data_IF_431499201993
#
_entry.id   IF_431499201993
#
_cell.length_a   1.000
_cell.length_b   1.000
_cell.length_c   1.000
_cell.angle_alpha   90.00
_cell.angle_beta   90.00
_cell.angle_gamma   90.00
#
_symmetry.space_group_name_H-M   'P 1'
#
loop_
_entity.id
_entity.type
_entity.pdbx_description
1 polymer ?
#
# COMPACT_ATOMS: atom_id res chain seq x y z
N UNK A 1 -17.95 -21.11 7.13
CA UNK A 1 -17.86 -20.37 6.25
C UNK A 1 -16.43 -19.81 6.43
N UNK A 2 -16.14 -20.33 5.22
CA UNK A 2 -14.96 -19.74 4.77
C UNK A 2 -15.18 -18.23 3.89
N UNK A 3 -15.61 -17.38 4.84
CA UNK A 3 -15.77 -15.93 3.54
C UNK A 3 -13.90 -15.60 2.65
N UNK A 4 -14.32 -16.02 1.51
CA UNK A 4 -12.80 -16.30 0.76
C UNK A 4 -12.27 -15.06 1.08
N UNK A 5 -11.16 -15.15 1.80
CA UNK A 5 -9.90 -13.95 1.72
C UNK A 5 -9.94 -12.66 0.95
N UNK A 6 -10.16 -11.67 1.59
CA UNK A 6 -10.23 -10.23 -0.01
C UNK A 6 -9.14 -10.31 -0.94
N UNK A 7 -8.95 -9.91 -1.81
CA UNK A 7 -8.03 -9.65 -2.87
C UNK A 7 -6.57 -8.89 -1.51
N UNK A 8 -6.88 -7.77 -1.04
CA UNK A 8 -6.01 -7.21 -0.33
C UNK A 8 -5.06 -8.35 0.88
N UNK A 9 -5.90 -8.86 1.59
CA UNK A 9 -5.87 -10.48 2.13
C UNK A 9 -4.30 -11.07 1.45
N UNK A 10 -5.23 -11.73 0.32
CA UNK A 10 -4.18 -12.35 -0.77
C UNK A 10 -3.16 -12.26 -0.64
N UNK A 11 -2.71 -10.43 -1.56
CA UNK A 11 -2.00 -9.93 -2.35
C UNK A 11 -0.58 -9.97 -0.62
N UNK A 12 -1.37 -9.61 0.26
CA UNK A 12 -0.83 -9.43 1.74
C UNK A 12 0.42 -11.22 1.66
N UNK A 13 -0.54 -11.79 1.70
CA UNK A 13 -0.34 -13.11 1.83
C UNK A 13 1.10 -13.92 0.91
N UNK A 14 0.96 -13.79 -0.55
CA UNK A 14 1.28 -13.85 -1.43
C UNK A 14 3.02 -12.85 -1.31
N UNK A 15 2.92 -11.53 -1.11
CA UNK A 15 4.20 -11.05 -0.43
C UNK A 15 4.94 -11.76 0.45
N UNK A 16 4.20 -12.65 1.29
CA UNK A 16 4.62 -12.79 2.95
C UNK A 16 4.98 -11.65 3.54
N UNK A 17 4.19 -10.74 3.50
CA UNK A 17 4.48 -9.95 4.15
C UNK A 17 3.42 -10.03 5.41
N UNK A 18 4.09 -9.94 6.54
CA UNK A 18 3.76 -10.20 8.05
C UNK A 18 4.27 -9.47 9.04
N UNK A 19 3.67 -8.13 9.14
CA UNK A 19 4.30 -6.96 9.69
C UNK A 19 2.80 -5.88 10.34
N UNK A 20 3.29 -5.56 11.39
CA UNK A 20 2.47 -4.42 12.27
C UNK A 20 2.45 -3.26 11.38
N UNK A 21 2.94 -2.78 10.33
CA UNK A 21 3.06 -1.89 9.49
C UNK A 21 2.04 -2.25 7.84
N UNK A 22 1.86 -3.41 7.74
CA UNK A 22 0.79 -3.82 7.03
C UNK A 22 -0.67 -4.48 7.97
N UNK A 23 -1.34 -3.33 7.53
CA UNK A 23 -2.87 -3.23 8.53
C UNK A 23 -3.81 -3.94 7.65
N UNK A 24 -4.84 -4.95 7.85
CA UNK A 24 -6.16 -4.95 6.62
C UNK A 24 -7.14 -4.66 7.88
N UNK A 25 -7.89 -3.84 7.25
CA UNK A 25 -9.03 -2.98 8.35
C UNK A 25 -10.37 -3.32 7.03
N UNK A 26 -11.56 -2.59 8.11
CA UNK A 26 -12.46 -2.78 7.24
C UNK A 26 -13.65 -4.25 6.60
N UNK A 27 -12.87 -5.27 7.61
CA UNK A 27 -13.32 -6.52 7.03
C UNK A 27 -12.60 -7.31 5.96
N UNK A 28 -11.69 -6.70 5.59
CA UNK A 28 -10.77 -7.43 4.62
C UNK A 28 -11.02 -5.68 3.62
N UNK A 29 -11.42 -5.30 3.62
CA UNK A 29 -11.86 -3.97 2.47
C UNK A 29 -10.98 -2.94 2.17
N UNK A 30 -10.02 -2.57 3.60
CA UNK A 30 -8.90 -1.77 3.33
C UNK A 30 -7.66 -2.44 3.88
N UNK A 31 -6.28 -1.58 3.44
CA UNK A 31 -5.15 -2.21 3.55
C UNK A 31 -4.52 -0.73 4.18
N UNK A 32 -3.96 -0.34 4.88
CA UNK A 32 -2.55 0.40 5.16
C UNK A 32 -0.94 -0.13 5.30
N UNK A 33 -0.35 0.21 4.84
CA UNK A 33 0.65 0.51 4.45
C UNK A 33 1.74 1.47 4.91
N UNK A 34 2.42 1.08 6.10
CA UNK A 34 3.58 1.88 6.29
C UNK A 34 5.08 1.73 6.17
N UNK A 35 5.64 2.54 4.90
CA UNK A 35 6.59 2.08 4.61
C UNK A 35 7.67 2.71 5.57
N UNK A 36 8.99 2.44 5.02
CA UNK A 36 10.64 2.80 5.95
C UNK A 36 10.83 4.34 5.85
N UNK A 37 10.93 4.74 6.44
CA UNK A 37 11.72 6.44 6.60
C UNK A 37 13.20 5.95 6.98
N UNK A 38 13.49 7.55 7.45
CA UNK A 38 15.07 7.94 7.93
C UNK A 38 15.30 7.53 9.52
N UNK A 39 13.71 7.69 10.02
CA UNK A 39 13.46 7.64 11.50
C UNK A 39 12.32 6.33 11.82
N UNK A 40 11.98 5.55 10.79
CA UNK A 40 10.64 4.47 10.89
C UNK A 40 10.91 3.25 10.11
N UNK A 41 11.08 2.47 10.75
CA UNK A 41 11.71 1.15 10.82
C UNK A 41 10.87 -0.01 9.64
N UNK A 42 9.42 0.79 9.21
CA UNK A 42 8.68 0.61 8.22
C UNK A 42 8.76 -1.07 7.48
N UNK A 43 8.02 -1.35 6.37
CA UNK A 43 7.66 -1.98 5.46
C UNK A 43 9.00 -1.78 3.91
N UNK A 44 9.84 -2.70 4.53
CA UNK A 44 10.47 -2.37 3.05
C UNK A 44 9.68 -1.63 1.65
N UNK A 45 10.45 -1.03 0.87
CA UNK A 45 9.75 -0.46 -0.48
C UNK A 45 9.23 -1.60 -1.14
N UNK A 46 10.03 -2.59 -1.72
CA UNK A 46 10.16 -3.60 -2.64
C UNK A 46 8.90 -4.78 -1.83
N UNK A 47 8.92 -4.19 -1.06
CA UNK A 47 7.79 -5.49 -0.38
C UNK A 47 6.21 -4.73 -0.51
N UNK A 48 5.74 -3.03 -0.62
CA UNK A 48 5.07 -2.61 -0.92
C UNK A 48 4.66 -2.19 -2.68
N UNK A 49 5.87 -2.58 -3.47
CA UNK A 49 5.35 -2.78 -4.90
C UNK A 49 4.98 -3.97 -5.09
N UNK A 50 5.46 -5.25 -4.27
CA UNK A 50 5.01 -6.57 -4.34
C UNK A 50 3.83 -6.47 -4.08
N UNK A 51 2.85 -5.84 -3.29
CA UNK A 51 1.72 -6.07 -2.63
C UNK A 51 1.14 -4.86 -3.87
N UNK A 52 1.17 -3.82 -4.31
CA UNK A 52 0.83 -3.41 -5.65
C UNK A 52 0.35 -3.86 -7.18
N UNK A 53 1.55 -4.53 -7.35
CA UNK A 53 1.91 -5.50 -8.73
C UNK A 53 0.57 -6.46 -8.63
N UNK A 54 0.94 -7.13 -7.01
CA UNK A 54 -0.18 -8.17 -6.95
C UNK A 54 -1.52 -7.79 -7.19
N UNK A 55 -1.83 -6.59 -6.50
CA UNK A 55 -3.22 -5.88 -6.72
C UNK A 55 -3.42 -4.94 -8.54
N UNK A 56 -2.48 -5.35 -9.06
CA UNK A 56 -2.38 -4.82 -10.79
C UNK A 56 -2.11 -3.13 -10.61
N UNK A 57 -1.79 -2.84 -9.98
CA UNK A 57 -1.42 -1.60 -10.29
C UNK A 57 -0.31 -0.90 -11.30
N UNK A 58 -0.87 -0.36 -12.04
CA UNK A 58 -0.47 0.24 -13.28
C UNK A 58 1.17 0.55 -13.13
N UNK A 59 2.25 0.69 -14.14
CA UNK A 59 3.40 0.98 -13.63
C UNK A 59 3.43 2.94 -13.73
N UNK A 60 2.37 3.60 -14.25
CA UNK A 60 2.36 5.08 -13.82
C UNK A 60 2.21 5.03 -12.26
N UNK A 61 1.20 3.91 -11.87
CA UNK A 61 0.93 4.64 -10.31
C UNK A 61 1.58 4.40 -9.73
N UNK A 62 2.65 3.69 -9.79
CA UNK A 62 4.09 3.12 -9.03
C UNK A 62 5.02 4.31 -9.48
N UNK A 63 4.85 4.86 -10.56
CA UNK A 63 6.14 6.14 -10.54
C UNK A 63 5.94 7.26 -10.05
N UNK A 64 4.57 7.60 -10.47
CA UNK A 64 4.02 8.33 -9.22
C UNK A 64 4.32 8.51 -8.10
N UNK A 65 3.95 7.28 -7.18
CA UNK A 65 4.55 7.27 -6.16
C UNK A 65 5.70 7.50 -5.93
N UNK A 66 6.85 6.87 -6.48
CA UNK A 66 8.37 6.98 -6.36
C UNK A 66 8.62 8.74 -6.72
N UNK A 67 7.99 9.22 -7.81
CA UNK A 67 8.32 10.51 -7.29
C UNK A 67 7.45 11.69 -6.74
N UNK A 68 6.57 11.21 -6.09
CA UNK A 68 6.04 12.15 -4.59
C UNK A 68 6.94 12.50 -3.73
N UNK A 69 7.03 13.74 -3.18
CA UNK A 69 7.55 14.65 -2.25
C UNK A 69 6.75 15.09 -1.34
N UNK A 70 7.33 14.97 -0.10
CA UNK A 70 6.51 15.49 1.09
C UNK A 70 5.91 16.55 1.16
N UNK A 71 6.25 17.66 0.04
CA UNK A 71 5.58 19.19 -0.21
C UNK A 71 4.62 18.66 -0.96
N UNK A 72 4.54 17.75 -2.12
CA UNK A 72 3.12 17.11 -2.50
C UNK A 72 1.93 17.29 -1.79
N UNK A 73 1.42 16.44 -1.13
CA UNK A 73 0.65 16.05 0.06
C UNK A 73 0.32 14.96 -0.72
N UNK A 74 -1.38 14.68 0.00
CA UNK A 74 -1.54 12.83 0.20
C UNK A 74 -1.88 13.30 -1.66
N UNK A 75 -1.59 12.37 -2.55
CA UNK A 75 -1.86 11.93 -3.65
C UNK A 75 -2.81 10.91 -4.10
N UNK A 76 -3.29 10.42 -4.61
CA UNK A 76 -4.17 9.46 -5.24
C UNK A 76 -5.02 8.73 -6.62
N UNK A 77 -4.85 7.52 -6.64
CA UNK A 77 -4.91 6.85 -8.49
C UNK A 77 -6.20 5.74 -7.75
N UNK A 78 -6.40 5.13 -9.12
CA UNK A 78 -7.76 4.14 -8.72
C UNK A 78 -7.09 3.43 -10.22
N UNK A 79 -7.15 1.97 -9.94
CA UNK A 79 -7.25 1.09 -10.72
C UNK A 79 -8.40 -0.27 -10.76
N UNK A 80 -8.95 -0.52 -11.53
CA UNK A 80 -9.88 -1.85 -11.29
C UNK A 80 -11.19 -1.09 -10.40
N UNK A 81 -10.94 -2.04 -8.90
CA UNK A 81 -12.05 -1.77 -8.03
C UNK A 81 -11.12 -1.23 -7.18
N UNK A 82 -9.87 -1.11 -6.99
CA UNK A 82 -8.83 -0.44 -5.90
C UNK A 82 -8.81 1.11 -6.13
N UNK A 83 -9.27 1.77 -4.90
CA UNK A 83 -8.66 3.07 -4.25
C UNK A 83 -7.47 3.28 -3.82
N UNK A 84 -6.22 4.17 -4.48
CA UNK A 84 -5.12 4.00 -3.52
C UNK A 84 -5.18 5.83 -2.97
N UNK A 85 -4.51 5.94 -1.89
CA UNK A 85 -4.23 7.11 -1.62
C UNK A 85 -2.87 7.31 -0.62
N UNK A 86 -1.91 8.29 -0.69
CA UNK A 86 -0.95 8.39 -0.76
C UNK A 86 -0.07 9.38 -0.24
N UNK A 87 0.75 9.10 0.94
CA UNK A 87 1.72 10.75 0.98
C UNK A 87 3.21 9.77 1.38
N UNK A 88 4.58 11.00 1.18
CA UNK A 88 5.47 10.28 1.71
C UNK A 88 6.23 11.36 2.39
N UNK A 89 7.01 11.01 3.74
CA UNK A 89 8.10 12.09 4.23
C UNK A 89 9.68 10.97 4.39
N UNK A 90 10.42 11.79 4.00
CA UNK A 90 11.48 11.13 4.30
C UNK A 90 12.12 10.58 5.38
N UNK A 91 11.39 10.96 6.61
CA UNK A 91 11.83 10.31 7.76
C UNK A 91 10.80 9.37 8.48
N UNK A 92 9.10 9.32 7.26
CA UNK A 92 8.48 7.90 7.95
C UNK A 92 7.99 7.15 7.02
N UNK A 93 8.77 7.41 5.84
CA UNK A 93 8.54 6.80 4.92
C UNK A 93 7.34 7.08 3.50
N UNK A 94 6.53 6.14 3.48
CA UNK A 94 5.24 5.92 2.14
C UNK A 94 4.48 5.48 2.97
N UNK A 95 3.35 6.46 3.61
CA UNK A 95 1.68 6.37 4.32
C UNK A 95 0.63 6.12 3.20
N UNK A 96 0.77 4.42 2.63
CA UNK A 96 0.14 4.60 1.53
C UNK A 96 -1.62 3.47 2.09
N UNK A 97 -2.50 3.93 1.63
CA UNK A 97 -4.30 3.63 2.05
C UNK A 97 -4.14 2.65 0.77
N UNK A 98 -5.09 1.92 0.85
CA UNK A 98 -5.91 1.12 -0.44
C UNK A 98 -7.45 0.79 0.21
N UNK A 99 -8.04 0.73 -0.73
CA UNK A 99 -9.78 0.15 -0.27
C UNK A 99 -10.32 -0.20 -1.63
N UNK A 100 -11.27 -1.06 -1.41
CA UNK A 100 -11.79 -1.53 -2.11
C UNK A 100 -13.20 -1.17 -2.37
N UNK A 101 -13.67 -1.00 -3.50
CA UNK A 101 -15.09 -0.04 -3.88
C UNK A 101 -16.02 -1.24 -4.28
#
# INVERSE_FOLDING_TARGET
MEQGKSKLVLATDKCSVVSADARIGDGGNSLTLDGRGEEDSGLAYTDIVCILNELGAPDHVLSEMDSTRALDGRQSAQWGEIRASWSYHPDQGLDLILVLN
#
